data_IF_225296707731
#
_entry.id   IF_225296707731
#
_cell.length_a   1.000
_cell.length_b   1.000
_cell.length_c   1.000
_cell.angle_alpha   90.00
_cell.angle_beta   90.00
_cell.angle_gamma   90.00
#
_symmetry.space_group_name_H-M   'P 1'
#
loop_
_entity.id
_entity.type
_entity.pdbx_description
1 polymer ?
#
# COMPACT_ATOMS: atom_id res chain seq x y z
N UNK A 1 -10.03 -1.34 -45.12
CA UNK A 1 -9.43 -1.31 -44.04
C UNK A 1 -8.17 -0.87 -44.48
N UNK A 2 -7.87 0.40 -44.48
CA UNK A 2 -6.28 0.94 -44.69
C UNK A 2 -5.42 -0.06 -43.57
N UNK A 3 -4.10 0.02 -44.31
CA UNK A 3 -3.17 -0.92 -43.71
C UNK A 3 -3.04 0.26 -42.52
N UNK A 4 -2.99 1.26 -42.42
CA UNK A 4 -2.70 2.53 -41.18
C UNK A 4 -3.92 2.02 -39.99
N UNK A 5 -5.01 1.83 -40.43
CA UNK A 5 -6.33 1.31 -39.65
C UNK A 5 -5.69 0.30 -38.65
N UNK A 6 -5.32 -0.88 -39.54
CA UNK A 6 -4.84 -2.41 -38.35
C UNK A 6 -3.51 -1.70 -37.91
N UNK A 7 -2.81 -1.16 -38.34
CA UNK A 7 -1.17 -0.61 -37.32
C UNK A 7 -1.78 0.34 -36.34
N UNK A 8 -2.63 1.09 -36.56
CA UNK A 8 -3.10 2.03 -35.37
C UNK A 8 -3.97 1.22 -34.41
N UNK A 9 -4.88 0.48 -34.74
CA UNK A 9 -5.89 -0.59 -34.06
C UNK A 9 -5.27 -1.64 -33.06
N UNK A 10 -3.62 -2.27 -33.93
CA UNK A 10 -2.71 -2.98 -32.60
C UNK A 10 -1.56 -2.15 -31.77
N UNK A 11 -1.28 -1.22 -32.10
CA UNK A 11 -0.77 -0.29 -31.30
C UNK A 11 -1.68 0.51 -30.05
N UNK A 12 -3.05 0.70 -29.69
CA UNK A 12 -3.84 1.16 -29.19
C UNK A 12 -3.93 -0.14 -28.51
N UNK A 13 -4.26 -1.34 -28.81
CA UNK A 13 -4.73 -2.67 -28.22
C UNK A 13 -3.50 -2.64 -27.20
N UNK A 14 -2.08 -3.33 -27.95
CA UNK A 14 -1.14 -2.92 -26.81
C UNK A 14 -0.69 -2.53 -25.95
N UNK A 15 -1.42 -1.17 -25.97
CA UNK A 15 -1.14 0.00 -25.14
C UNK A 15 -1.81 -0.41 -24.00
N UNK A 16 -3.46 -0.44 -24.33
CA UNK A 16 -4.29 -0.86 -23.72
C UNK A 16 -4.07 -2.17 -22.44
N UNK A 17 -3.60 -3.27 -23.42
CA UNK A 17 -3.39 -4.48 -22.56
C UNK A 17 -1.91 -3.93 -21.86
N UNK A 18 -1.11 -3.96 -21.66
CA UNK A 18 0.09 -3.18 -20.85
C UNK A 18 -0.39 -2.05 -20.20
N UNK A 19 -1.29 -1.12 -20.41
CA UNK A 19 -1.96 -0.24 -19.44
C UNK A 19 -2.33 -0.86 -18.24
N UNK A 20 -3.56 -2.01 -18.62
CA UNK A 20 -4.32 -2.67 -17.93
C UNK A 20 -3.43 -3.18 -16.80
N UNK A 21 -2.64 -4.34 -17.10
CA UNK A 21 -2.17 -5.61 -16.47
C UNK A 21 -0.97 -4.45 -15.88
N UNK A 22 -0.86 -2.88 -15.78
CA UNK A 22 0.27 -2.91 -15.04
C UNK A 22 -0.70 -2.20 -13.99
N UNK A 23 -1.78 -1.41 -14.60
CA UNK A 23 -2.70 -0.51 -13.27
C UNK A 23 -3.32 -1.74 -12.35
N UNK A 24 -3.65 -2.59 -13.03
CA UNK A 24 -4.57 -3.29 -11.78
C UNK A 24 -3.82 -4.06 -10.56
N UNK A 25 -2.26 -4.91 -10.95
CA UNK A 25 -1.63 -5.21 -10.25
C UNK A 25 -1.01 -4.18 -9.35
N UNK A 26 -0.49 -2.91 -9.39
CA UNK A 26 -0.51 -1.65 -8.57
C UNK A 26 -1.56 -1.33 -7.54
N UNK A 27 -2.45 -1.33 -8.16
CA UNK A 27 -4.19 -1.17 -7.62
C UNK A 27 -4.57 -2.32 -6.68
N UNK A 28 -4.23 -3.22 -6.95
CA UNK A 28 -4.38 -4.32 -5.68
C UNK A 28 -3.38 -4.51 -4.75
N UNK A 29 -2.08 -4.14 -5.18
CA UNK A 29 -0.58 -3.91 -4.63
C UNK A 29 -0.89 -2.89 -3.55
N UNK A 30 -1.66 -1.69 -3.83
CA UNK A 30 -1.30 -0.62 -3.04
C UNK A 30 -2.53 -0.91 -1.95
N UNK A 31 -4.04 -1.39 -2.31
CA UNK A 31 -5.07 -1.86 -1.43
C UNK A 31 -4.26 -2.72 -0.07
N UNK A 32 -3.35 -4.12 -0.84
CA UNK A 32 -2.69 -4.93 0.37
C UNK A 32 -1.93 -3.96 1.19
N UNK A 33 -0.90 -3.06 0.27
CA UNK A 33 0.08 -2.34 1.58
C UNK A 33 -0.77 -1.49 2.23
N UNK A 34 -2.09 -0.73 1.94
CA UNK A 34 -2.57 0.10 2.56
C UNK A 34 -3.12 -0.76 4.24
N UNK A 35 -3.69 -1.89 3.69
CA UNK A 35 -3.99 -2.53 4.57
C UNK A 35 -3.21 -3.22 6.12
N UNK A 36 -2.20 -4.19 4.78
CA UNK A 36 -0.93 -4.87 5.79
C UNK A 36 0.07 -3.54 6.66
N UNK A 37 -0.01 -2.32 5.67
CA UNK A 37 0.89 -1.37 6.83
C UNK A 37 0.25 -0.60 7.74
N UNK A 38 -1.19 -0.54 8.01
CA UNK A 38 -2.05 -0.18 8.95
C UNK A 38 -1.89 -1.37 10.07
N UNK A 39 -2.10 -2.51 9.88
CA UNK A 39 -2.06 -3.72 10.14
C UNK A 39 -0.83 -3.81 10.87
N UNK A 40 0.04 -3.69 10.50
CA UNK A 40 1.65 -3.93 10.68
C UNK A 40 2.19 -2.43 11.86
N UNK A 41 1.76 -1.49 11.64
CA UNK A 41 1.92 0.19 12.36
C UNK A 41 0.91 0.02 14.11
N UNK A 42 -0.62 -0.68 13.33
CA UNK A 42 -1.17 -1.12 14.84
C UNK A 42 -0.48 -1.99 16.20
N UNK A 43 0.24 -3.17 15.52
CA UNK A 43 0.87 -4.61 16.04
C UNK A 43 2.02 -3.79 16.55
N UNK A 44 3.02 -3.23 15.71
CA UNK A 44 4.14 -2.80 16.21
C UNK A 44 4.24 -1.74 17.72
N UNK A 45 3.11 -0.77 17.48
CA UNK A 45 2.69 0.06 18.35
C UNK A 45 2.54 -0.86 19.76
N UNK A 46 1.61 -1.95 19.21
CA UNK A 46 1.58 -2.68 21.20
C UNK A 46 3.00 -3.07 21.32
N UNK A 47 3.76 -3.19 20.83
CA UNK A 47 4.99 -3.85 21.50
C UNK A 47 5.91 -2.28 21.61
N UNK A 48 5.79 -1.55 21.09
CA UNK A 48 6.33 -0.26 21.38
C UNK A 48 5.69 0.40 22.73
N UNK A 49 4.49 -0.11 22.78
CA UNK A 49 3.84 0.53 24.16
C UNK A 49 4.39 0.02 25.23
N UNK A 50 4.32 -1.52 25.24
CA UNK A 50 4.72 -2.72 26.85
C UNK A 50 6.42 -2.18 26.56
N UNK A 51 6.85 -1.95 25.51
CA UNK A 51 8.34 -1.84 25.88
C UNK A 51 8.54 -0.33 26.37
N UNK A 52 7.70 0.87 26.32
CA UNK A 52 8.28 1.93 26.85
C UNK A 52 7.26 1.72 28.14
N UNK A 53 6.19 0.99 28.45
CA UNK A 53 5.62 0.56 29.77
C UNK A 53 6.76 0.23 30.77
N UNK A 54 7.22 -0.78 30.52
CA UNK A 54 8.72 -1.22 30.86
C UNK A 54 9.67 -0.37 31.35
N UNK A 55 9.87 0.79 30.62
CA UNK A 55 11.39 1.43 30.79
C UNK A 55 11.05 2.79 31.39
N UNK A 56 9.45 3.42 30.91
CA UNK A 56 9.40 4.80 31.81
C UNK A 56 7.44 4.67 32.56
N UNK A 57 8.20 5.11 33.58
CA UNK A 57 6.89 5.65 34.57
C UNK A 57 6.07 6.97 33.79
N UNK A 58 5.32 6.50 32.43
CA UNK A 58 5.03 7.62 32.07
C UNK A 58 3.28 6.96 32.06
N UNK A 59 2.69 8.23 31.99
CA UNK A 59 0.92 8.39 32.03
C UNK A 59 0.75 7.17 30.37
N UNK A 60 -0.11 6.91 30.60
CA UNK A 60 -0.76 5.88 29.92
C UNK A 60 -1.37 6.41 28.28
N UNK A 61 -1.50 7.82 28.37
CA UNK A 61 -1.90 8.51 27.31
C UNK A 61 -0.34 9.30 26.73
N UNK A 62 0.47 9.23 27.48
CA UNK A 62 1.84 9.69 26.78
C UNK A 62 2.47 8.31 26.18
N UNK A 63 2.76 7.53 26.76
CA UNK A 63 2.76 6.04 26.41
C UNK A 63 2.41 6.24 24.90
N UNK A 64 0.99 5.70 24.94
CA UNK A 64 -0.15 5.53 23.50
C UNK A 64 0.44 6.02 22.60
N UNK A 65 0.78 7.32 23.04
CA UNK A 65 1.37 8.40 21.91
C UNK A 65 2.67 8.74 21.11
N UNK A 66 3.17 8.55 22.18
CA UNK A 66 4.89 7.58 21.74
C UNK A 66 5.10 6.66 20.70
N UNK A 67 4.42 5.28 20.74
CA UNK A 67 4.26 4.46 20.70
C UNK A 67 3.58 4.23 18.99
N UNK A 68 3.03 5.24 18.76
CA UNK A 68 2.31 5.61 17.36
C UNK A 68 2.93 6.04 16.32
#
# INVERSE_FOLDING_TARGET
MSVIDIVLAALILFGLIRGFMKGFFVEIASLVALVAGVYGAIHFSYFAADYLKDKTDWDEKTIAISAF
#
